data_IF_973464128261
#
_entry.id   IF_973464128261
#
_cell.length_a   1.000
_cell.length_b   1.000
_cell.length_c   1.000
_cell.angle_alpha   90.00
_cell.angle_beta   90.00
_cell.angle_gamma   90.00
#
_symmetry.space_group_name_H-M   'P 1'
#
loop_
_entity.id
_entity.type
_entity.pdbx_description
1 polymer ?
#
# COMPACT_ATOMS: atom_id res chain seq x y z
N UNK A 1 32.06 36.49 43.77
CA UNK A 1 32.61 35.66 42.59
C UNK A 1 31.69 34.13 42.88
N UNK A 2 30.63 33.80 42.11
CA UNK A 2 30.22 32.44 41.51
C UNK A 2 30.15 32.44 40.29
N UNK A 3 30.87 31.12 40.11
CA UNK A 3 31.19 30.29 38.64
C UNK A 3 30.41 29.32 38.33
N UNK A 4 30.18 30.37 37.08
CA UNK A 4 28.94 29.67 36.09
C UNK A 4 29.44 28.48 35.36
N UNK A 5 28.82 27.25 35.33
CA UNK A 5 29.14 25.86 35.09
C UNK A 5 28.30 26.05 33.63
N UNK A 6 29.29 26.58 32.45
CA UNK A 6 28.98 26.14 31.29
C UNK A 6 28.25 24.72 30.79
N UNK A 7 26.95 24.45 31.02
CA UNK A 7 26.59 23.35 29.94
C UNK A 7 27.07 23.03 28.62
N UNK A 8 27.90 22.54 28.45
CA UNK A 8 28.15 22.15 27.47
C UNK A 8 27.37 20.83 27.00
N UNK A 9 26.34 22.17 25.62
CA UNK A 9 25.37 21.17 24.97
C UNK A 9 26.30 20.34 23.69
N UNK A 10 26.75 18.63 23.99
CA UNK A 10 27.00 18.36 22.79
C UNK A 10 26.24 17.74 22.00
N UNK A 11 26.72 17.90 20.83
CA UNK A 11 26.24 17.86 19.36
C UNK A 11 25.86 16.88 19.31
N UNK A 12 24.58 16.24 18.58
CA UNK A 12 24.32 15.08 18.02
C UNK A 12 25.28 14.22 17.28
N UNK A 13 25.49 12.98 17.93
CA UNK A 13 26.70 12.15 16.87
C UNK A 13 26.08 12.04 15.54
N UNK A 14 26.59 11.52 14.69
CA UNK A 14 26.34 11.74 13.39
C UNK A 14 25.78 10.22 13.13
N UNK A 15 25.09 9.88 12.15
CA UNK A 15 23.92 8.67 12.20
C UNK A 15 25.01 7.29 11.64
N UNK A 16 26.02 7.16 12.78
CA UNK A 16 26.60 5.78 12.14
C UNK A 16 26.23 4.83 12.94
N UNK A 17 25.60 3.61 12.50
CA UNK A 17 25.86 2.09 13.28
C UNK A 17 25.01 2.51 14.47
N UNK A 18 23.93 2.49 14.94
CA UNK A 18 23.56 2.27 16.57
C UNK A 18 23.27 0.95 16.27
N UNK A 19 25.00 0.02 16.66
CA UNK A 19 24.73 -1.23 17.16
C UNK A 19 23.80 -1.32 18.57
N UNK A 20 22.99 -2.37 18.47
CA UNK A 20 22.14 -2.56 19.40
C UNK A 20 23.15 -3.53 20.03
N UNK A 21 24.34 -3.14 21.08
CA UNK A 21 24.95 -4.66 21.32
C UNK A 21 24.19 -5.57 22.06
N UNK A 22 24.49 -6.68 21.82
CA UNK A 22 24.00 -8.14 22.19
C UNK A 22 22.87 -8.74 21.70
N UNK A 23 22.06 -8.49 20.72
CA UNK A 23 21.64 -8.64 20.37
C UNK A 23 21.61 -10.07 19.50
N UNK A 24 20.80 -11.03 19.68
CA UNK A 24 20.82 -12.75 18.62
C UNK A 24 20.22 -12.34 16.89
N UNK A 25 21.76 -12.45 16.15
CA UNK A 25 21.72 -12.62 15.04
C UNK A 25 19.40 -13.09 14.21
N UNK A 26 19.31 -12.15 13.66
CA UNK A 26 17.55 -12.79 13.20
C UNK A 26 18.23 -14.43 12.21
N UNK A 27 17.30 -15.05 12.37
CA UNK A 27 16.83 -16.24 11.44
C UNK A 27 15.88 -16.23 10.80
N UNK A 28 15.59 -17.13 9.97
CA UNK A 28 14.28 -17.69 9.00
C UNK A 28 12.94 -17.08 9.51
N UNK A 29 12.97 -17.13 10.83
CA UNK A 29 11.49 -16.28 11.20
C UNK A 29 11.52 -14.63 11.90
N UNK A 30 12.77 -14.42 11.50
CA UNK A 30 12.88 -12.89 11.34
C UNK A 30 13.07 -12.46 10.30
N UNK A 31 12.64 -12.89 9.15
CA UNK A 31 12.54 -12.88 7.73
C UNK A 31 11.12 -12.68 7.21
N UNK A 32 10.52 -13.80 7.77
CA UNK A 32 8.57 -13.91 7.66
C UNK A 32 8.39 -12.69 8.59
N UNK A 33 8.63 -12.51 10.16
CA UNK A 33 8.29 -11.52 10.58
C UNK A 33 8.56 -9.93 9.87
N UNK A 34 9.57 -9.87 8.75
CA UNK A 34 9.72 -8.71 8.64
C UNK A 34 8.70 -8.72 6.98
N UNK A 35 8.45 -9.32 6.35
CA UNK A 35 7.66 -9.32 5.47
C UNK A 35 6.54 -9.54 5.02
N UNK A 36 5.58 -9.60 6.94
CA UNK A 36 4.45 -9.09 7.16
C UNK A 36 3.54 -9.43 6.45
N UNK A 37 2.94 -11.49 6.63
CA UNK A 37 2.35 -11.83 5.47
C UNK A 37 0.91 -11.25 5.43
N UNK A 38 0.04 -10.52 6.25
CA UNK A 38 -0.75 -9.95 6.45
C UNK A 38 -1.16 -8.28 5.27
N UNK A 39 0.27 -8.70 4.91
CA UNK A 39 0.15 -6.71 4.05
C UNK A 39 -0.52 -7.58 2.29
N UNK A 40 -0.04 -8.40 2.17
CA UNK A 40 0.81 -9.09 0.75
C UNK A 40 -1.09 -8.82 0.00
N UNK A 41 -2.22 -9.39 0.71
CA UNK A 41 -4.13 -9.09 -0.19
C UNK A 41 -3.74 -7.54 -0.21
N UNK A 42 -3.26 -6.83 -0.03
CA UNK A 42 -3.45 -4.82 0.02
C UNK A 42 -3.22 -5.06 -1.26
N UNK A 43 -2.14 -5.39 -2.05
CA UNK A 43 -1.39 -5.33 -3.58
C UNK A 43 -2.06 -6.37 -4.48
N UNK A 44 -2.42 -7.97 -3.95
CA UNK A 44 -2.77 -9.03 -4.72
C UNK A 44 -4.59 -8.47 -5.30
N UNK A 45 -5.30 -8.04 -4.14
CA UNK A 45 -6.45 -7.81 -4.55
C UNK A 45 -6.75 -6.74 -5.80
N UNK A 46 -5.97 -5.93 -5.57
CA UNK A 46 -5.92 -4.55 -6.54
C UNK A 46 -5.49 -5.40 -7.96
N UNK A 47 -4.12 -6.31 -8.17
CA UNK A 47 -4.21 -6.63 -9.33
C UNK A 47 -5.24 -7.64 -9.75
N UNK A 48 -5.61 -8.63 -8.85
CA UNK A 48 -6.90 -9.68 -9.06
C UNK A 48 -7.90 -8.58 -9.89
N UNK A 49 -8.21 -7.82 -9.01
CA UNK A 49 -9.20 -6.37 -9.51
C UNK A 49 -8.91 -6.36 -10.83
N UNK A 50 -7.47 -5.39 -11.59
CA UNK A 50 -7.78 -5.76 -12.54
C UNK A 50 -7.35 -6.22 -14.00
N UNK A 51 -7.11 -7.29 -13.52
CA UNK A 51 -7.23 -8.80 -14.12
C UNK A 51 -8.53 -9.23 -14.43
N UNK A 52 -9.37 -9.29 -13.62
CA UNK A 52 -10.78 -9.16 -14.14
C UNK A 52 -11.50 -8.48 -15.28
N UNK A 53 -11.41 -6.88 -14.40
CA UNK A 53 -11.57 -6.19 -15.56
C UNK A 53 -11.57 -6.05 -17.05
N UNK A 54 -9.92 -6.72 -17.20
CA UNK A 54 -9.34 -6.81 -18.61
C UNK A 54 -10.19 -7.96 -18.95
N UNK A 55 -10.78 -8.97 -18.26
CA UNK A 55 -11.17 -10.16 -18.40
C UNK A 55 -12.79 -9.87 -19.44
N UNK A 56 -13.42 -9.64 -18.51
CA UNK A 56 -14.71 -8.61 -18.87
C UNK A 56 -14.98 -7.75 -19.63
N UNK A 57 -13.55 -6.94 -20.15
CA UNK A 57 -14.11 -5.71 -21.22
C UNK A 57 -14.07 -6.21 -22.60
N UNK A 58 -14.95 -5.35 -23.03
CA UNK A 58 -15.67 -6.06 -24.96
C UNK A 58 -13.99 -6.59 -25.74
N UNK A 59 -14.14 -7.47 -26.50
CA UNK A 59 -12.90 -8.40 -27.52
C UNK A 59 -12.28 -9.42 -26.49
N UNK A 60 -11.41 -9.52 -27.63
CA UNK A 60 -10.56 -10.81 -27.21
C UNK A 60 -9.56 -10.86 -26.12
N UNK A 61 -9.25 -11.35 -25.32
CA UNK A 61 -8.20 -11.01 -24.29
C UNK A 61 -6.84 -11.47 -25.31
N UNK A 62 -5.93 -10.62 -25.00
CA UNK A 62 -4.60 -10.60 -25.74
C UNK A 62 -3.57 -11.66 -25.91
N UNK A 63 -4.08 -12.60 -24.87
CA UNK A 63 -3.11 -14.00 -24.18
C UNK A 63 -3.71 -14.59 -23.83
N UNK A 64 -3.22 -16.30 -23.81
CA UNK A 64 -4.29 -17.23 -23.27
C UNK A 64 -3.97 -16.99 -21.72
N UNK A 65 -4.82 -17.45 -20.88
CA UNK A 65 -5.23 -17.96 -19.50
C UNK A 65 -4.01 -18.95 -19.65
N UNK A 66 -2.95 -18.85 -18.87
CA UNK A 66 -1.85 -19.43 -18.16
C UNK A 66 -1.90 -19.29 -16.55
N UNK A 67 -1.86 -20.42 -15.90
CA UNK A 67 -2.37 -20.79 -14.64
C UNK A 67 -1.02 -19.88 -14.10
N UNK A 68 0.42 -20.66 -14.70
CA UNK A 68 1.37 -20.25 -13.61
C UNK A 68 1.88 -18.27 -14.10
N UNK A 69 1.50 -17.75 -15.03
CA UNK A 69 1.78 -16.63 -15.14
C UNK A 69 0.83 -16.05 -13.81
N UNK A 70 -0.30 -15.92 -13.42
CA UNK A 70 -0.92 -14.88 -12.58
C UNK A 70 -0.42 -15.66 -11.27
N UNK A 71 -0.14 -16.80 -11.06
CA UNK A 71 0.81 -17.09 -9.89
C UNK A 71 2.02 -16.20 -9.41
N UNK A 72 3.04 -15.90 -10.51
CA UNK A 72 3.84 -15.27 -10.59
C UNK A 72 3.81 -14.23 -10.49
N UNK A 73 2.60 -13.28 -11.16
CA UNK A 73 2.20 -11.88 -10.87
C UNK A 73 2.00 -11.27 -9.24
N UNK A 74 1.17 -12.65 -8.73
CA UNK A 74 0.41 -12.57 -7.43
C UNK A 74 2.06 -12.44 -6.75
N UNK A 75 2.93 -13.69 -6.60
CA UNK A 75 4.04 -13.73 -6.21
C UNK A 75 4.80 -12.35 -5.90
N UNK A 76 4.97 -11.84 -7.34
CA UNK A 76 5.56 -10.71 -7.34
C UNK A 76 5.14 -9.52 -6.85
N UNK A 77 3.73 -9.36 -6.96
CA UNK A 77 3.00 -8.07 -6.66
C UNK A 77 2.61 -7.91 -4.69
N UNK A 78 2.49 -9.28 -4.63
CA UNK A 78 2.56 -9.60 -2.60
C UNK A 78 3.95 -10.16 -1.79
N UNK A 79 4.02 -11.55 -1.68
CA UNK A 79 5.30 -11.19 -1.07
C UNK A 79 6.42 -10.36 -1.63
N UNK A 80 6.91 -10.41 -2.73
CA UNK A 80 8.30 -10.26 -2.89
C UNK A 80 8.32 -8.95 -2.72
N UNK A 81 7.36 -8.03 -3.61
CA UNK A 81 6.52 -6.77 -3.63
C UNK A 81 7.16 -6.16 -1.76
N UNK A 82 5.84 -6.84 -1.38
CA UNK A 82 6.21 -6.31 -0.16
C UNK A 82 7.43 -6.54 0.79
N UNK A 83 7.88 -7.72 0.86
CA UNK A 83 9.16 -7.92 1.53
C UNK A 83 10.55 -6.76 1.03
N UNK A 84 10.39 -6.29 -0.33
CA UNK A 84 11.52 -4.91 -0.67
C UNK A 84 10.89 -4.25 0.32
N UNK A 85 9.72 -3.29 -0.07
CA UNK A 85 8.95 -2.17 0.67
C UNK A 85 9.14 -1.96 2.00
N UNK A 86 8.77 -3.28 2.81
CA UNK A 86 8.80 -3.27 4.11
C UNK A 86 10.20 -3.43 4.07
N UNK A 87 11.21 -3.91 3.57
CA UNK A 87 12.63 -3.62 4.26
C UNK A 87 13.15 -2.51 4.04
N UNK A 88 13.09 -1.85 2.62
CA UNK A 88 13.52 -0.37 2.76
C UNK A 88 12.78 0.63 3.58
N UNK A 89 11.24 -0.01 4.29
CA UNK A 89 10.75 1.38 4.76
C UNK A 89 11.28 0.93 6.64
N UNK A 90 11.69 -0.48 7.10
CA UNK A 90 12.26 -0.66 8.23
C UNK A 90 13.90 0.30 8.34
N UNK A 91 14.69 -0.19 7.08
CA UNK A 91 15.77 0.52 7.09
C UNK A 91 16.16 1.91 7.60
N UNK A 92 14.96 2.85 7.43
CA UNK A 92 14.91 4.32 7.25
C UNK A 92 14.50 4.68 8.62
N UNK A 93 13.28 3.56 8.75
CA UNK A 93 12.67 3.96 9.97
C UNK A 93 12.47 3.58 11.08
N UNK A 94 14.26 3.52 11.66
CA UNK A 94 14.25 2.68 13.02
C UNK A 94 14.03 3.84 14.22
N UNK A 95 14.27 5.20 14.40
CA UNK A 95 14.33 6.33 15.12
C UNK A 95 12.68 6.21 15.08
N UNK A 96 12.05 5.83 14.57
CA UNK A 96 10.44 6.61 14.80
C UNK A 96 9.95 5.06 15.30
N UNK A 97 10.34 3.99 15.06
CA UNK A 97 9.89 2.49 15.00
C UNK A 97 10.25 2.56 16.32
N UNK A 98 11.31 2.73 17.17
CA UNK A 98 11.43 2.35 18.44
C UNK A 98 10.34 3.40 19.36
N UNK A 99 10.31 4.68 18.94
CA UNK A 99 9.12 5.25 19.39
C UNK A 99 7.55 4.81 20.06
N UNK A 100 7.10 4.27 19.04
CA UNK A 100 6.19 3.81 18.12
C UNK A 100 5.88 2.22 18.99
N UNK A 101 4.84 2.02 19.92
CA UNK A 101 4.64 1.01 20.61
C UNK A 101 4.45 -0.26 20.08
N UNK A 102 3.66 0.03 19.03
CA UNK A 102 3.56 -1.39 18.05
C UNK A 102 4.59 -1.27 17.13
N UNK A 103 5.75 -1.06 16.91
CA UNK A 103 7.11 -1.22 16.54
C UNK A 103 8.48 -1.28 17.65
N UNK A 104 7.97 -1.57 18.72
CA UNK A 104 9.10 -1.74 19.72
C UNK A 104 9.25 -3.04 19.51
N UNK A 105 8.86 -4.07 18.97
CA UNK A 105 9.23 -5.69 19.32
C UNK A 105 9.77 -6.15 17.85
N UNK A 106 9.83 -5.21 16.81
CA UNK A 106 10.44 -5.37 15.39
C UNK A 106 11.43 -5.74 15.38
N UNK A 107 12.26 -6.47 13.82
CA UNK A 107 13.34 -7.21 13.94
C UNK A 107 13.91 -6.11 14.15
N UNK A 108 14.35 -4.92 13.36
CA UNK A 108 15.28 -4.20 13.17
C UNK A 108 15.23 -3.19 14.49
N UNK A 109 14.41 -2.77 15.19
CA UNK A 109 14.44 -2.43 16.54
C UNK A 109 14.76 -3.08 17.87
N UNK A 110 14.69 -4.43 17.72
CA UNK A 110 15.64 -5.69 18.31
C UNK A 110 17.19 -5.66 18.35
N UNK A 111 17.22 -4.77 17.32
CA UNK A 111 18.68 -5.05 16.85
C UNK A 111 19.29 -6.52 16.03
N UNK A 112 18.74 -7.07 15.41
CA UNK A 112 18.71 -8.35 15.14
C UNK A 112 18.68 -8.16 13.23
N UNK A 113 18.21 -7.35 13.06
CA UNK A 113 18.19 -6.74 11.21
C UNK A 113 19.25 -5.31 11.45
N UNK A 114 20.41 -5.34 10.81
CA UNK A 114 21.01 -3.95 10.89
C UNK A 114 20.49 -3.63 9.45
N UNK A 115 20.61 -2.31 9.11
CA UNK A 115 20.32 -1.39 7.75
C UNK A 115 21.01 -1.92 6.71
N UNK A 116 21.96 -2.60 6.25
CA UNK A 116 22.72 -3.04 5.53
C UNK A 116 22.29 -4.37 5.07
N UNK A 117 21.59 -4.93 6.37
CA UNK A 117 21.27 -6.27 5.49
C UNK A 117 19.65 -5.75 5.24
N UNK A 118 18.95 -5.01 6.06
CA UNK A 118 17.58 -4.82 5.02
C UNK A 118 17.56 -4.34 3.89
N UNK A 119 18.13 -3.47 3.37
CA UNK A 119 18.69 -2.47 1.98
C UNK A 119 19.22 -3.48 0.87
N UNK A 120 19.93 -4.93 1.66
CA UNK A 120 20.46 -6.23 0.75
C UNK A 120 18.78 -6.87 0.50
N UNK A 121 18.56 -7.63 1.59
CA UNK A 121 16.71 -8.10 1.58
C UNK A 121 15.75 -7.89 0.67
N UNK A 122 16.02 -5.93 0.47
CA UNK A 122 15.05 -5.06 -0.24
C UNK A 122 15.45 -5.26 -1.22
N UNK A 123 16.78 -5.33 -2.18
CA UNK A 123 17.40 -5.37 -3.26
C UNK A 123 17.26 -7.03 -4.19
N UNK A 124 17.67 -7.62 -2.84
CA UNK A 124 16.91 -9.44 -3.45
C UNK A 124 15.74 -9.55 -3.86
N UNK A 125 14.72 -9.23 -2.82
CA UNK A 125 12.62 -9.47 -3.07
C UNK A 125 12.93 -8.52 -4.30
N UNK A 126 13.53 -7.48 -4.42
CA UNK A 126 12.60 -6.36 -5.51
C UNK A 126 13.07 -6.80 -6.73
N UNK A 127 14.48 -7.66 -6.87
CA UNK A 127 15.21 -8.25 -7.95
C UNK A 127 14.35 -9.30 -8.21
N UNK A 128 13.73 -10.57 -7.43
CA UNK A 128 13.30 -10.99 -7.25
C UNK A 128 11.63 -11.29 -7.88
N UNK A 129 11.61 -9.94 -7.79
CA UNK A 129 9.88 -9.50 -7.92
C UNK A 129 10.29 -9.25 -9.13
N UNK A 130 10.97 -8.18 -9.92
CA UNK A 130 11.12 -8.27 -11.59
C UNK A 130 11.38 -9.50 -11.94
N UNK A 131 12.17 -9.89 -11.87
CA UNK A 131 12.27 -11.89 -12.57
C UNK A 131 10.97 -11.73 -12.67
N UNK A 132 10.16 -12.55 -11.68
CA UNK A 132 8.61 -12.66 -11.68
C UNK A 132 7.93 -11.86 -12.45
N UNK A 133 8.02 -10.94 -12.43
CA UNK A 133 6.88 -9.96 -13.43
C UNK A 133 7.09 -10.23 -14.66
N UNK A 134 8.72 -10.29 -15.09
CA UNK A 134 9.21 -10.44 -16.47
C UNK A 134 8.44 -11.74 -16.64
N UNK A 135 8.68 -12.62 -16.25
CA UNK A 135 8.46 -14.16 -16.45
C UNK A 135 6.16 -14.38 -16.70
N UNK A 136 5.64 -13.07 -15.35
CA UNK A 136 4.30 -13.08 -15.76
C UNK A 136 4.14 -12.29 -16.93
N UNK A 137 4.62 -11.35 -17.26
CA UNK A 137 3.67 -10.05 -18.00
C UNK A 137 4.42 -9.72 -19.12
N UNK A 138 5.79 -9.91 -19.07
CA UNK A 138 6.53 -9.50 -19.88
C UNK A 138 7.27 -8.07 -19.43
N UNK A 139 7.69 -7.22 -20.21
CA UNK A 139 8.66 -5.76 -20.16
C UNK A 139 7.42 -4.70 -19.17
N UNK A 140 5.99 -4.73 -19.88
CA UNK A 140 5.60 -3.44 -19.55
C UNK A 140 4.97 -4.39 -17.76
N UNK A 141 4.71 -5.45 -17.76
CA UNK A 141 4.73 -5.16 -16.35
C UNK A 141 5.96 -5.55 -15.25
N UNK A 142 6.93 -5.80 -15.59
CA UNK A 142 8.31 -5.47 -15.31
C UNK A 142 8.89 -4.04 -15.26
N UNK A 143 8.44 -3.34 -16.24
CA UNK A 143 8.04 -1.56 -15.62
C UNK A 143 7.45 -0.81 -14.70
N UNK A 144 6.12 -1.45 -14.94
CA UNK A 144 5.04 -1.27 -13.53
C UNK A 144 5.63 -1.73 -12.28
N UNK A 145 6.30 -2.90 -11.95
CA UNK A 145 6.89 -3.45 -11.21
C UNK A 145 7.76 -2.68 -10.44
N UNK A 146 8.89 -2.10 -11.70
CA UNK A 146 9.90 -1.77 -10.85
C UNK A 146 9.89 -0.23 -10.60
N UNK A 147 8.40 0.24 -11.05
CA UNK A 147 7.74 1.75 -10.63
C UNK A 147 7.79 1.59 -9.68
N UNK A 148 6.86 0.65 -9.24
CA UNK A 148 6.40 0.67 -7.54
C UNK A 148 7.44 0.12 -6.57
N UNK A 149 8.40 -0.48 -7.24
CA UNK A 149 9.59 -0.53 -6.26
C UNK A 149 10.27 1.02 -6.38
N UNK A 150 10.99 1.82 -7.09
CA UNK A 150 11.31 2.96 -7.03
C UNK A 150 10.15 3.89 -6.31
N UNK A 151 8.81 4.01 -6.62
CA UNK A 151 8.10 4.74 -5.33
C UNK A 151 8.01 4.53 -3.91
N UNK A 152 8.00 3.11 -3.69
CA UNK A 152 8.18 2.65 -2.27
C UNK A 152 9.21 3.20 -1.47
N UNK A 153 10.48 3.12 -2.26
CA UNK A 153 11.60 3.71 -1.80
C UNK A 153 11.82 5.47 -2.05
N UNK A 154 10.68 5.80 -2.41
CA UNK A 154 10.69 7.37 -2.73
C UNK A 154 9.85 8.18 -1.66
N UNK A 155 9.48 7.18 -0.98
CA UNK A 155 8.50 6.94 0.13
C UNK A 155 8.99 6.94 1.34
N UNK A 156 9.84 6.31 1.29
CA UNK A 156 10.63 5.77 2.84
C UNK A 156 12.27 6.62 2.91
N UNK A 157 12.81 6.75 1.70
CA UNK A 157 14.27 6.95 2.15
C UNK A 157 13.89 8.46 1.39
N UNK A 158 15.41 9.16 2.31
CA UNK A 158 15.76 10.82 1.29
C UNK A 158 16.55 10.62 0.39
N UNK A 159 16.78 11.88 -0.34
CA UNK A 159 16.31 12.77 0.24
C UNK A 159 14.93 13.19 0.21
N UNK A 160 14.00 12.26 -0.87
CA UNK A 160 12.59 12.67 -1.10
C UNK A 160 11.76 12.39 0.23
N UNK A 161 11.68 11.59 0.86
CA UNK A 161 10.77 10.94 1.62
C UNK A 161 9.36 10.97 1.69
N UNK A 162 8.46 11.16 0.79
CA UNK A 162 7.05 11.12 0.62
C UNK A 162 6.59 10.97 2.07
N UNK A 163 6.37 9.89 3.02
CA UNK A 163 5.53 9.68 4.31
C UNK A 163 6.17 10.52 4.77
N UNK A 164 6.75 11.39 4.75
CA UNK A 164 6.80 12.62 5.44
C UNK A 164 6.39 13.68 5.16
N UNK A 165 5.78 14.19 4.05
CA UNK A 165 5.67 15.09 3.08
C UNK A 165 3.95 14.99 3.04
N UNK A 166 3.05 16.05 3.62
CA UNK A 166 1.87 16.35 3.53
C UNK A 166 0.98 15.98 2.01
N UNK A 167 -0.02 15.78 1.86
CA UNK A 167 -0.67 15.19 0.75
C UNK A 167 -0.05 14.22 -0.21
N UNK A 168 1.50 14.21 -0.23
CA UNK A 168 2.05 12.96 -1.17
C UNK A 168 1.84 11.80 -0.67
N UNK A 169 2.03 11.87 1.33
CA UNK A 169 2.25 10.23 1.47
C UNK A 169 0.55 9.86 1.46
N UNK A 170 -0.57 10.31 0.90
CA UNK A 170 -1.76 9.98 0.57
C UNK A 170 -1.58 9.77 -1.25
N UNK A 171 -1.23 10.37 -1.77
CA UNK A 171 -1.09 10.78 -3.50
C UNK A 171 -0.17 9.55 -3.90
N UNK A 172 1.14 9.20 -3.14
CA UNK A 172 1.52 8.26 -3.36
C UNK A 172 0.79 6.62 -3.65
N UNK A 173 0.44 6.30 -1.80
CA UNK A 173 -0.26 5.09 -1.63
C UNK A 173 -1.31 4.90 -2.68
N UNK A 174 -2.30 6.00 -2.70
CA UNK A 174 -3.07 6.13 -3.77
C UNK A 174 -2.92 5.89 -5.45
N UNK A 175 -2.18 5.96 -5.67
CA UNK A 175 -1.27 5.66 -7.31
C UNK A 175 -0.80 4.30 -7.80
N UNK A 176 -0.28 4.02 -6.32
CA UNK A 176 0.35 2.77 -6.18
C UNK A 176 -0.64 1.80 -5.94
N UNK A 177 -1.41 1.70 -4.85
CA UNK A 177 -2.39 0.46 -4.85
C UNK A 177 -3.56 0.70 -5.37
N UNK A 178 -4.27 1.46 -5.73
CA UNK A 178 -5.53 2.24 -6.20
C UNK A 178 -5.34 2.20 -7.85
N UNK A 179 -4.17 2.91 -8.65
CA UNK A 179 -4.08 2.94 -10.24
C UNK A 179 -2.93 1.36 -10.68
N UNK A 180 -1.82 1.73 -9.89
CA UNK A 180 -0.57 0.92 -10.40
C UNK A 180 -0.62 -0.40 -10.52
N UNK A 181 -1.87 -0.92 -9.21
CA UNK A 181 -2.34 -2.19 -8.98
C UNK A 181 -2.92 -2.97 -9.81
N UNK A 182 -4.05 -2.35 -9.89
CA UNK A 182 -5.15 -2.80 -10.86
C UNK A 182 -5.15 -2.63 -12.25
N UNK A 183 -3.92 -1.55 -12.57
CA UNK A 183 -3.75 -1.66 -14.11
C UNK A 183 -2.41 -2.36 -14.32
N UNK A 184 -1.66 -2.83 -13.08
CA UNK A 184 -0.94 -4.05 -13.70
C UNK A 184 -1.52 -5.50 -14.19
N UNK A 185 -2.50 -5.74 -12.89
CA UNK A 185 -3.40 -6.93 -13.63
C UNK A 185 -4.21 -6.91 -14.47
N UNK A 186 -4.26 -5.56 -15.26
CA UNK A 186 -5.38 -5.76 -16.67
C UNK A 186 -3.96 -5.76 -17.89
N UNK A 187 -2.93 -5.25 -17.53
CA UNK A 187 -1.80 -5.63 -18.60
C UNK A 187 -0.94 -7.25 -18.38
N UNK A 188 -1.45 -8.05 -17.92
CA UNK A 188 -0.87 -9.22 -17.43
C UNK A 188 -2.29 -10.15 -19.01
N UNK A 189 -3.17 -9.67 -19.40
CA UNK A 189 -3.92 -9.97 -20.58
C UNK A 189 -4.83 -8.86 -21.95
N UNK A 190 -3.79 -7.94 -21.33
CA UNK A 190 -4.52 -6.72 -22.29
C UNK A 190 -3.40 -5.46 -22.78
N UNK A 191 -3.41 -4.80 -23.47
CA UNK A 191 -2.54 -3.69 -23.46
C UNK A 191 -2.61 -2.53 -22.37
N UNK A 192 -1.93 -2.18 -21.95
CA UNK A 192 -1.49 -1.45 -20.85
C UNK A 192 -2.41 0.33 -21.55
N UNK A 193 -2.75 0.55 -23.14
CA UNK A 193 -2.79 1.63 -23.83
C UNK A 193 -4.67 1.69 -23.37
N UNK A 194 -5.13 0.41 -23.12
CA UNK A 194 -6.35 0.08 -23.07
C UNK A 194 -7.10 0.80 -21.64
N UNK A 195 -6.20 0.56 -20.42
CA UNK A 195 -6.61 0.87 -19.79
C UNK A 195 -7.56 2.07 -19.38
N UNK A 196 -8.54 1.83 -18.39
CA UNK A 196 -9.96 2.96 -18.63
C UNK A 196 -9.03 3.93 -17.95
N UNK A 197 -9.34 5.13 -17.86
CA UNK A 197 -8.98 6.53 -17.12
C UNK A 197 -9.93 6.40 -16.34
N UNK A 198 -10.98 6.49 -16.51
CA UNK A 198 -12.19 6.51 -15.69
C UNK A 198 -11.97 5.24 -14.50
N UNK A 199 -11.36 4.13 -14.77
CA UNK A 199 -10.98 2.88 -13.95
C UNK A 199 -9.93 3.36 -12.94
N UNK A 200 -8.90 3.92 -13.54
CA UNK A 200 -7.57 4.74 -12.70
C UNK A 200 -8.14 6.16 -11.29
N UNK A 201 -9.01 6.76 -12.30
CA UNK A 201 -9.61 8.03 -11.61
C UNK A 201 -10.19 7.26 -10.13
N UNK A 202 -11.15 5.99 -10.15
CA UNK A 202 -11.76 5.49 -9.33
C UNK A 202 -10.98 5.04 -8.11
N UNK A 203 -9.90 4.21 -9.28
CA UNK A 203 -8.65 3.46 -8.29
C UNK A 203 -8.23 4.42 -6.98
N UNK A 204 -7.48 5.61 -7.76
CA UNK A 204 -7.12 6.89 -7.23
C UNK A 204 -7.69 7.15 -5.95
N UNK A 205 -9.47 7.31 -6.12
CA UNK A 205 -9.72 8.07 -4.84
C UNK A 205 -10.52 6.92 -3.77
N UNK A 206 -10.54 5.48 -4.45
CA UNK A 206 -10.41 4.39 -3.37
C UNK A 206 -9.25 4.35 -2.73
N UNK A 207 -8.10 4.22 -3.75
CA UNK A 207 -6.94 4.25 -3.07
C UNK A 207 -6.69 5.01 -1.61
N UNK A 208 -7.06 6.38 -1.85
CA UNK A 208 -6.83 7.49 -0.93
C UNK A 208 -7.75 7.38 0.30
N UNK A 209 -9.19 7.16 -0.33
CA UNK A 209 -9.76 6.65 0.81
C UNK A 209 -9.36 5.71 1.73
N UNK A 210 -9.10 4.48 1.14
CA UNK A 210 -8.19 3.17 2.27
C UNK A 210 -6.97 3.62 3.04
N UNK A 211 -6.54 4.76 2.74
CA UNK A 211 -5.42 4.97 3.23
C UNK A 211 -5.41 5.89 4.37
N UNK A 212 -6.52 7.22 3.76
CA UNK A 212 -6.49 7.80 4.68
C UNK A 212 -6.80 7.81 6.21
N UNK A 213 -7.46 6.71 6.58
CA UNK A 213 -7.67 6.06 8.11
C UNK A 213 -6.62 5.51 8.66
N UNK A 214 -5.40 4.98 7.64
CA UNK A 214 -4.51 4.71 8.29
C UNK A 214 -3.33 5.70 9.11
N UNK A 215 -3.38 6.65 8.21
CA UNK A 215 -2.79 7.63 9.28
C UNK A 215 -3.14 8.37 10.60
N UNK A 216 -4.73 8.26 10.71
CA UNK A 216 -5.22 8.75 11.77
C UNK A 216 -4.95 7.28 13.21
N UNK A 217 -4.36 6.35 12.46
CA UNK A 217 -4.59 5.44 13.72
C UNK A 217 -3.16 5.91 14.49
N UNK A 218 -1.99 6.49 13.41
CA UNK A 218 -0.05 6.69 13.76
C UNK A 218 -0.02 7.89 14.19
N UNK A 219 -1.39 8.94 13.77
CA UNK A 219 -0.92 10.26 14.09
C UNK A 219 -0.11 10.90 15.41
N UNK A 220 -0.39 9.92 16.56
CA UNK A 220 0.64 10.82 18.05
C UNK A 220 2.22 10.19 17.80
N UNK A 221 1.84 8.74 17.21
CA UNK A 221 3.70 8.45 16.85
C UNK A 221 3.98 9.42 15.91
N UNK A 222 3.47 9.54 14.51
CA UNK A 222 3.88 10.12 13.70
C UNK A 222 4.61 11.50 14.01
N UNK A 223 3.99 12.24 15.10
CA UNK A 223 4.11 13.20 15.67
C UNK A 223 5.11 13.59 16.95
N UNK A 224 5.04 12.52 17.51
CA UNK A 224 6.55 12.38 18.43
C UNK A 224 7.35 11.86 17.63
N UNK A 225 7.69 11.60 16.50
CA UNK A 225 8.77 11.27 15.61
C UNK A 225 9.02 12.56 14.95
N UNK A 226 8.30 13.74 15.03
CA UNK A 226 8.47 14.62 14.21
C UNK A 226 8.18 14.42 12.41
N UNK A 227 7.42 13.51 12.00
CA UNK A 227 7.38 12.80 10.93
C UNK A 227 5.72 13.93 10.38
N UNK A 228 5.70 14.80 9.39
CA UNK A 228 4.63 15.14 9.23
C UNK A 228 3.85 14.96 7.98
N UNK A 229 3.33 13.98 8.82
CA UNK A 229 2.03 13.04 7.31
C UNK A 229 1.23 14.35 7.58
N UNK A 230 0.03 13.98 6.18
CA UNK A 230 -1.59 14.45 5.96
C UNK A 230 -1.63 15.24 7.54
N UNK A 231 -2.02 13.64 8.12
CA UNK A 231 -2.72 13.87 9.90
C UNK A 231 -2.20 14.78 10.77
N UNK A 232 -1.08 14.69 10.44
CA UNK A 232 -0.55 15.41 11.17
C UNK A 232 -0.52 17.08 10.93
N UNK A 233 0.11 17.15 9.81
CA UNK A 233 -0.46 18.69 9.33
C UNK A 233 -1.99 19.36 9.59
N UNK A 234 -2.51 18.38 9.13
CA UNK A 234 -4.24 18.59 8.97
C UNK A 234 -4.94 18.71 9.79
N UNK A 235 -4.83 17.31 10.68
CA UNK A 235 -5.49 16.90 11.57
C UNK A 235 -6.60 15.86 11.18
N UNK A 236 -7.02 15.44 12.38
CA UNK A 236 -7.75 14.09 12.56
C UNK A 236 -9.38 14.57 11.35
N UNK A 237 -10.10 15.32 12.11
CA UNK A 237 -11.30 16.06 11.06
C UNK A 237 -10.92 16.21 9.89
N UNK A 238 -10.13 16.99 9.25
CA UNK A 238 -9.83 16.99 7.63
C UNK A 238 -9.64 15.52 6.93
N UNK A 239 -8.52 14.91 7.61
CA UNK A 239 -8.31 13.34 6.91
C UNK A 239 -9.51 12.47 6.88
N UNK A 240 -10.42 12.92 7.98
CA UNK A 240 -12.34 12.10 8.00
C UNK A 240 -12.84 12.64 7.10
N UNK A 241 -13.02 13.96 7.19
CA UNK A 241 -13.54 14.43 5.89
C UNK A 241 -13.37 13.84 4.61
N UNK A 242 -11.73 13.92 4.07
CA UNK A 242 -11.33 13.47 2.65
C UNK A 242 -11.29 12.34 2.69
N UNK A 243 -11.22 11.51 3.56
CA UNK A 243 -11.63 9.92 3.44
C UNK A 243 -12.89 9.58 2.83
N UNK A 244 -14.00 9.91 3.87
CA UNK A 244 -15.09 10.53 3.11
C UNK A 244 -16.00 10.93 1.94
N UNK A 245 -15.40 11.83 1.76
CA UNK A 245 -15.15 12.44 0.13
C UNK A 245 -14.91 11.45 -0.69
N UNK A 246 -13.69 11.44 -0.71
CA UNK A 246 -12.80 9.96 -1.78
C UNK A 246 -13.78 8.85 -1.55
N UNK A 247 -13.87 8.23 -0.87
CA UNK A 247 -14.87 7.13 -1.21
C UNK A 247 -15.97 7.19 -1.80
N UNK A 248 -16.76 8.46 -1.07
CA UNK A 248 -18.40 8.78 -1.49
C UNK A 248 -17.77 9.06 -3.34
N UNK A 249 -16.90 9.54 -3.73
CA UNK A 249 -16.22 9.61 -5.37
C UNK A 249 -15.98 8.26 -5.94
N UNK A 250 -15.14 7.69 -5.05
CA UNK A 250 -15.31 6.20 -5.90
C UNK A 250 -16.38 5.55 -6.06
N UNK A 251 -17.30 5.67 -4.77
CA UNK A 251 -18.39 4.67 -4.92
C UNK A 251 -19.63 5.43 -5.89
N UNK A 252 -19.54 6.33 -6.16
CA UNK A 252 -20.14 7.24 -7.46
C UNK A 252 -20.29 6.60 -8.45
N UNK A 253 -18.31 7.06 -8.59
CA UNK A 253 -17.71 6.67 -10.21
C UNK A 253 -18.29 5.22 -10.33
N UNK A 254 -18.29 4.18 -9.36
CA UNK A 254 -17.99 2.89 -9.88
C UNK A 254 -19.61 2.67 -10.14
N UNK A 255 -20.92 3.30 -9.31
CA UNK A 255 -22.12 3.37 -9.83
C UNK A 255 -22.71 3.34 -11.45
N UNK A 256 -21.74 4.76 -11.40
CA UNK A 256 -21.93 5.50 -12.80
C UNK A 256 -21.30 4.38 -13.99
N UNK A 257 -19.93 4.15 -13.79
CA UNK A 257 -19.59 3.49 -14.74
C UNK A 257 -20.32 1.88 -15.39
N UNK A 258 -21.00 1.23 -14.08
CA UNK A 258 -21.79 0.32 -14.56
C UNK A 258 -23.28 0.89 -15.03
N UNK A 259 -23.52 1.91 -15.14
CA UNK A 259 -24.95 2.34 -15.74
C UNK A 259 -24.50 2.17 -17.10
N UNK A 260 -23.18 2.65 -17.17
CA UNK A 260 -22.75 2.77 -18.77
C UNK A 260 -22.39 1.10 -19.47
N UNK A 261 -21.99 0.21 -18.35
CA UNK A 261 -21.77 -1.34 -18.74
C UNK A 261 -20.69 -1.30 -18.67
N UNK A 262 -19.67 -0.08 -18.48
CA UNK A 262 -17.74 -0.36 -18.43
C UNK A 262 -17.24 -1.33 -17.40
N UNK A 263 -17.52 -1.60 -16.53
CA UNK A 263 -16.97 -2.45 -15.38
C UNK A 263 -17.92 -3.51 -15.06
N UNK A 264 -19.17 -3.46 -14.75
CA UNK A 264 -20.20 -4.23 -14.77
C UNK A 264 -21.27 -4.40 -15.51
N UNK A 265 -21.43 -5.61 -15.41
CA UNK A 265 -22.95 -5.71 -17.02
C UNK A 265 -24.22 -4.66 -16.51
N UNK A 266 -25.08 -4.25 -17.10
CA UNK A 266 -26.10 -3.31 -16.08
C UNK A 266 -26.73 -4.28 -15.64
N UNK A 267 -27.42 -5.07 -15.85
CA UNK A 267 -27.92 -6.31 -14.87
C UNK A 267 -27.84 -5.96 -13.63
N UNK A 268 -26.37 -5.54 -13.40
CA UNK A 268 -26.10 -5.81 -11.83
C UNK A 268 -26.13 -4.59 -10.77
N UNK A 269 -26.62 -3.66 -11.82
CA UNK A 269 -26.54 -2.18 -10.78
C UNK A 269 -27.89 -2.36 -9.92
N UNK A 270 -28.76 -3.10 -9.55
CA UNK A 270 -28.96 -3.20 -8.20
C UNK A 270 -28.37 -3.78 -7.20
N UNK A 271 -27.31 -4.74 -7.61
CA UNK A 271 -26.76 -5.56 -6.81
C UNK A 271 -25.56 -4.49 -6.52
N UNK A 272 -25.26 -3.43 -7.81
CA UNK A 272 -23.96 -2.62 -6.93
C UNK A 272 -24.55 -1.62 -6.42
N UNK A 273 -25.78 -1.06 -6.78
CA UNK A 273 -26.63 -0.19 -5.54
C UNK A 273 -26.64 -0.69 -4.46
N UNK A 274 -26.93 -1.77 -3.80
CA UNK A 274 -27.26 -2.37 -2.90
C UNK A 274 -25.61 -2.43 -2.11
N UNK A 275 -24.70 -2.87 -2.53
CA UNK A 275 -23.22 -3.75 -1.75
C UNK A 275 -22.74 -1.91 -1.72
N UNK A 276 -22.62 -0.91 -2.88
CA UNK A 276 -22.53 0.31 -2.72
C UNK A 276 -22.84 1.15 -1.46
N UNK A 277 -24.01 1.23 -0.85
CA UNK A 277 -24.50 1.71 0.15
C UNK A 277 -24.30 1.28 1.29
N UNK A 278 -23.91 -0.31 1.54
CA UNK A 278 -23.69 -1.16 2.27
C UNK A 278 -22.42 -0.89 2.62
N UNK A 279 -21.47 -0.18 1.69
CA UNK A 279 -19.67 -0.34 1.52
C UNK A 279 -19.56 0.78 2.33
N UNK A 280 -20.49 2.16 1.36
CA UNK A 280 -20.62 3.60 1.81
C UNK A 280 -20.86 3.90 3.45
N UNK A 281 -21.87 2.93 4.05
CA UNK A 281 -22.01 3.21 5.62
C UNK A 281 -21.06 2.27 5.61
N UNK A 282 -20.51 0.95 5.94
CA UNK A 282 -19.64 0.25 6.42
C UNK A 282 -18.32 1.20 6.54
N UNK A 283 -17.86 2.10 5.39
CA UNK A 283 -16.64 3.26 5.32
C UNK A 283 -17.15 4.29 6.56
N UNK A 284 -17.93 4.78 6.15
CA UNK A 284 -18.59 5.96 7.47
C UNK A 284 -18.63 5.33 8.29
N UNK A 285 -18.75 4.57 9.36
CA UNK A 285 -19.19 3.98 10.46
C UNK A 285 -17.23 3.25 10.92
N UNK A 286 -16.97 2.57 10.56
CA UNK A 286 -15.31 2.04 10.56
C UNK A 286 -14.19 3.05 10.44
N UNK A 287 -14.43 3.83 9.75
CA UNK A 287 -13.32 5.03 10.03
C UNK A 287 -13.34 6.05 11.10
N UNK A 288 -14.67 6.54 10.79
CA UNK A 288 -14.68 7.53 11.91
C UNK A 288 -13.85 7.44 12.95
N UNK A 289 -13.70 6.14 13.86
CA UNK A 289 -12.54 5.47 14.97
C UNK A 289 -12.02 4.44 13.95
N UNK A 290 -10.70 4.79 13.44
CA UNK A 290 -9.92 3.75 12.94
C UNK A 290 -9.27 2.83 13.43
N UNK A 291 -9.63 1.41 13.66
CA UNK A 291 -8.32 0.82 14.68
C UNK A 291 -8.20 -0.11 13.30
N UNK A 292 -6.91 -1.29 13.60
CA UNK A 292 -6.36 -1.79 12.29
C UNK A 292 -7.05 -3.00 12.27
N UNK A 293 -8.16 -3.47 13.32
CA UNK A 293 -9.44 -4.65 13.09
C UNK A 293 -10.74 -3.73 12.26
N UNK A 294 -10.93 -3.01 12.53
CA UNK A 294 -12.04 -1.99 12.07
C UNK A 294 -11.72 -2.24 10.14
N UNK A 295 -10.65 -1.98 9.93
CA UNK A 295 -10.09 -1.64 8.50
C UNK A 295 -9.61 -2.70 7.76
N UNK A 296 -9.45 -4.14 8.74
CA UNK A 296 -9.38 -4.99 7.90
C UNK A 296 -10.41 -5.51 8.03
N UNK A 297 -11.85 -5.08 8.46
CA UNK A 297 -13.48 -5.69 8.43
C UNK A 297 -13.94 -5.23 7.25
N UNK A 298 -13.13 -3.90 6.86
CA UNK A 298 -13.67 -3.09 5.98
C UNK A 298 -13.23 -3.55 4.26
N UNK A 299 -11.77 -3.79 4.91
CA UNK A 299 -10.90 -4.74 3.10
C UNK A 299 -11.50 -5.88 3.18
N UNK A 300 -11.98 -6.98 4.12
CA UNK A 300 -12.50 -8.32 3.70
C UNK A 300 -14.14 -7.80 3.29
N UNK A 301 -14.78 -6.73 3.45
CA UNK A 301 -16.07 -6.70 3.22
C UNK A 301 -15.98 -6.05 1.84
N UNK A 302 -15.15 -5.50 1.26
CA UNK A 302 -15.08 -4.92 0.08
C UNK A 302 -14.23 -6.23 -0.68
N UNK A 303 -13.34 -6.88 -0.30
CA UNK A 303 -13.15 -8.44 -0.96
C UNK A 303 -14.36 -9.38 -1.23
N UNK A 304 -15.10 -9.46 -0.21
CA UNK A 304 -16.50 -10.05 -0.44
C UNK A 304 -17.36 -9.81 -1.54
N UNK A 305 -17.74 -8.27 -1.17
CA UNK A 305 -18.42 -7.28 -2.52
C UNK A 305 -17.72 -7.32 -4.04
N UNK A 306 -16.67 -7.67 -3.85
CA UNK A 306 -15.94 -7.73 -4.92
C UNK A 306 -16.15 -8.72 -6.06
N UNK A 307 -15.96 -10.24 -4.85
CA UNK A 307 -16.35 -11.37 -5.29
C UNK A 307 -17.74 -12.05 -6.03
N UNK A 308 -18.83 -11.29 -4.72
CA UNK A 308 -20.19 -11.16 -5.26
C UNK A 308 -20.63 -10.72 -6.68
N UNK A 309 -19.89 -9.45 -6.71
CA UNK A 309 -20.57 -8.88 -8.08
C UNK A 309 -19.31 -9.32 -9.20
N UNK A 310 -18.59 -10.15 -9.36
CA UNK A 310 -17.60 -10.61 -10.19
C UNK A 310 -17.76 -12.43 -10.78
N UNK A 311 -17.61 -13.26 -9.68
CA UNK A 311 -17.97 -14.29 -9.81
C UNK A 311 -19.48 -14.34 -10.87
N UNK A 312 -20.27 -13.57 -10.48
CA UNK A 312 -21.90 -14.52 -11.39
C UNK A 312 -21.92 -13.49 -12.45
N UNK A 313 -21.16 -12.67 -12.37
CA UNK A 313 -21.21 -11.95 -14.37
C UNK A 313 -20.40 -12.62 -14.98
#
# INVERSE_FOLDING_TARGET
MHSSRQVVQTLPRPAGELMVTGARPGGFRTLVELTRPWFWPVSMVPVVMGMLFAYKAPGEPAADLQPGRYVAALIAAGPLLWSSVLAVNDAFDFETDRLNERRRHSPHVRGQLQRRQLLGFAALAGGAACLFAAWSGGLIFTAGMAGVLVLGWIYSAPPVRLKGRPVWDVGCNALALGVLGPMGGWALTRSVGEYPVSLAITGLFAGAALYLPTLAIDVDADRAAGIRTTAVRFGLTVVGVLGILSWTVAVLLTVHLTTRGQVLPRQLLPTQLTLSSLLWLAYVFLSRRPTIRRLAILSAALGVAFVFLWIPA
#
